data_IF_746845570934
#
_entry.id   IF_746845570934
#
_cell.length_a   1.000
_cell.length_b   1.000
_cell.length_c   1.000
_cell.angle_alpha   90.00
_cell.angle_beta   90.00
_cell.angle_gamma   90.00
#
_symmetry.space_group_name_H-M   'P 1'
#
loop_
_entity.id
_entity.type
_entity.pdbx_description
1 polymer ?
#
# COMPACT_ATOMS: atom_id res chain seq x y z
N UNK A 1 1.15 26.77 28.82
CA UNK A 1 0.12 26.56 27.21
C UNK A 1 -0.17 25.15 27.83
N UNK A 2 -1.64 25.04 28.54
CA UNK A 2 -1.89 23.99 28.42
C UNK A 2 -2.66 22.87 27.06
N UNK A 3 -1.85 21.93 26.81
CA UNK A 3 -1.42 20.95 25.71
C UNK A 3 -3.02 20.82 25.55
N UNK A 4 -3.76 21.39 24.19
CA UNK A 4 -4.48 21.28 23.08
C UNK A 4 -5.21 20.06 23.36
N UNK A 5 -5.87 19.43 24.55
CA UNK A 5 -6.11 17.72 24.08
C UNK A 5 -7.28 17.83 23.05
N UNK A 6 -8.03 18.52 22.55
CA UNK A 6 -8.37 18.61 21.05
C UNK A 6 -7.87 18.68 19.96
N UNK A 7 -6.95 19.50 20.47
CA UNK A 7 -5.68 19.42 18.43
C UNK A 7 -5.12 17.88 18.66
N UNK A 8 -4.78 17.42 20.12
CA UNK A 8 -3.54 16.31 20.12
C UNK A 8 -4.72 14.85 19.23
N UNK A 9 -5.61 14.82 19.50
CA UNK A 9 -6.66 13.88 19.34
C UNK A 9 -7.12 13.82 18.03
N UNK A 10 -7.32 15.16 17.59
CA UNK A 10 -7.76 15.41 16.18
C UNK A 10 -6.17 15.31 15.51
N UNK A 11 -5.17 15.47 15.43
CA UNK A 11 -3.95 14.91 14.88
C UNK A 11 -3.40 13.37 14.93
N UNK A 12 -3.95 12.62 16.19
CA UNK A 12 -4.00 11.27 16.16
C UNK A 12 -4.52 10.66 15.72
N UNK A 13 -6.01 10.47 15.19
CA UNK A 13 -7.09 10.39 14.43
C UNK A 13 -6.70 10.27 13.13
N UNK A 14 -6.16 11.87 12.81
CA UNK A 14 -5.72 12.10 11.20
C UNK A 14 -4.57 10.85 10.73
N UNK A 15 -3.56 11.13 11.72
CA UNK A 15 -2.55 9.77 11.37
C UNK A 15 -3.08 8.24 11.29
N UNK A 16 -4.21 7.92 12.52
CA UNK A 16 -4.47 6.90 11.97
C UNK A 16 -5.15 6.42 10.91
N UNK A 17 -5.87 7.46 10.02
CA UNK A 17 -6.94 7.44 9.12
C UNK A 17 -5.70 7.23 7.90
N UNK A 18 -4.52 8.12 7.58
CA UNK A 18 -3.29 7.87 6.65
C UNK A 18 -2.99 6.85 6.74
N UNK A 19 -2.65 6.00 7.96
CA UNK A 19 -1.61 5.02 8.23
C UNK A 19 -2.96 3.55 7.55
N UNK A 20 -3.89 3.49 7.71
CA UNK A 20 -4.73 2.78 7.35
C UNK A 20 -5.21 2.38 5.75
N UNK A 21 -5.14 3.64 5.43
CA UNK A 21 -5.08 4.15 4.05
C UNK A 21 -3.55 4.07 3.19
N UNK A 22 -2.95 3.96 3.85
CA UNK A 22 -1.61 3.54 3.71
C UNK A 22 -1.00 2.26 3.28
N UNK A 23 -1.69 1.55 4.58
CA UNK A 23 -1.57 0.19 4.59
C UNK A 23 -2.91 -0.57 3.50
N UNK A 24 -4.19 0.17 3.45
CA UNK A 24 -4.84 -0.19 2.44
C UNK A 24 -4.21 0.15 1.28
N UNK A 25 -4.04 1.05 0.50
CA UNK A 25 -3.15 0.77 -0.98
C UNK A 25 -2.09 -0.34 -1.15
N UNK A 26 -1.20 -0.26 0.33
CA UNK A 26 0.10 -0.86 -0.18
C UNK A 26 -0.69 -2.53 -0.30
N UNK A 27 -1.47 -2.93 0.67
CA UNK A 27 -2.02 -4.09 0.97
C UNK A 27 -3.25 -4.60 -0.78
N UNK A 28 -3.35 -3.51 -1.67
CA UNK A 28 -4.00 -4.00 -2.43
C UNK A 28 -3.16 -4.33 -3.97
N UNK A 29 -1.35 -3.91 -3.75
CA UNK A 29 -0.73 -4.05 -4.55
C UNK A 29 -0.31 -5.79 -5.17
N UNK A 30 -0.46 -6.11 -6.62
CA UNK A 30 -0.68 -7.61 -6.87
C UNK A 30 0.53 -7.96 -6.92
N UNK A 31 1.73 -7.77 -5.64
CA UNK A 31 3.02 -9.12 -5.86
C UNK A 31 2.73 -9.13 -4.54
N UNK A 32 2.97 -10.53 -4.32
CA UNK A 32 3.24 -11.39 -3.05
C UNK A 32 4.18 -11.08 -1.82
N UNK A 33 4.26 -10.96 -0.50
CA UNK A 33 3.36 -11.72 0.16
C UNK A 33 1.61 -11.10 0.72
N UNK A 34 1.60 -9.76 -0.28
CA UNK A 34 0.50 -8.73 -0.12
C UNK A 34 -1.27 -9.45 -0.54
N UNK A 35 -1.75 -9.04 0.31
CA UNK A 35 -3.00 -9.39 0.08
C UNK A 35 -4.00 -9.33 -1.14
N UNK A 36 -3.33 -8.45 -1.72
CA UNK A 36 -3.80 -8.38 -3.34
C UNK A 36 -3.54 -8.90 -4.23
N UNK A 37 -2.06 -9.71 -4.26
CA UNK A 37 -1.47 -10.92 -4.62
C UNK A 37 -2.40 -12.03 -4.51
N UNK A 38 -2.88 -12.65 -3.12
CA UNK A 38 -4.16 -13.47 -2.98
C UNK A 38 -5.31 -13.28 -4.21
N UNK A 39 -5.69 -12.20 -3.83
CA UNK A 39 -7.13 -11.74 -4.54
C UNK A 39 -6.72 -11.75 -6.01
N UNK A 40 -5.18 -11.43 -7.01
CA UNK A 40 -4.83 -11.64 -7.88
C UNK A 40 -5.14 -12.95 -8.46
N UNK A 41 -4.66 -13.82 -7.61
CA UNK A 41 -4.04 -15.27 -7.86
C UNK A 41 -5.59 -15.92 -7.62
N UNK A 42 -6.63 -15.87 -7.38
CA UNK A 42 -8.08 -16.20 -7.04
C UNK A 42 -8.50 -15.64 -8.95
N UNK A 43 -7.86 -15.52 -9.76
CA UNK A 43 -8.15 -14.91 -10.88
C UNK A 43 -7.20 -15.91 -12.27
N UNK A 44 -5.90 -16.30 -11.61
CA UNK A 44 -5.34 -17.11 -12.54
C UNK A 44 -5.96 -18.92 -12.14
N UNK A 45 -5.34 -19.49 -13.41
CA UNK A 45 -5.72 -21.38 -13.17
C UNK A 45 -4.94 -21.55 -12.27
N UNK A 46 -5.38 -22.47 -11.24
CA UNK A 46 -4.78 -23.16 -10.07
C UNK A 46 -3.26 -23.04 -10.17
N UNK A 47 -2.62 -23.72 -11.22
CA UNK A 47 -0.76 -23.76 -12.06
C UNK A 47 -0.25 -22.56 -11.64
N UNK A 48 -0.79 -21.59 -12.07
CA UNK A 48 -0.39 -20.35 -12.32
C UNK A 48 -0.25 -19.24 -11.30
N UNK A 49 -1.70 -20.00 -10.19
CA UNK A 49 -1.74 -19.14 -9.07
C UNK A 49 -0.54 -19.65 -8.10
N UNK A 50 -0.81 -21.02 -8.07
CA UNK A 50 0.31 -21.44 -7.19
C UNK A 50 2.15 -21.23 -7.69
N UNK A 51 2.27 -21.06 -8.71
CA UNK A 51 3.89 -20.05 -8.97
C UNK A 51 3.82 -18.94 -8.77
N UNK A 52 2.92 -18.23 -9.30
CA UNK A 52 2.97 -16.50 -8.52
C UNK A 52 2.82 -16.40 -7.36
N UNK A 53 1.93 -17.45 -6.29
CA UNK A 53 2.17 -17.02 -4.50
C UNK A 53 3.30 -17.81 -4.08
N UNK A 54 4.85 -18.52 -4.75
CA UNK A 54 5.75 -19.12 -4.12
C UNK A 54 6.59 -18.44 -4.49
N UNK A 55 6.56 -16.84 -5.31
CA UNK A 55 7.21 -15.56 -5.50
C UNK A 55 7.60 -15.01 -4.00
N UNK A 56 5.69 -15.12 -3.17
CA UNK A 56 6.05 -14.50 -1.72
C UNK A 56 7.39 -14.88 -1.00
N UNK A 57 8.53 -15.35 -1.08
CA UNK A 57 9.38 -15.73 -0.44
C UNK A 57 10.31 -14.48 -0.94
N UNK A 58 10.35 -14.39 -2.26
CA UNK A 58 10.85 -13.48 -2.51
C UNK A 58 10.20 -11.83 -2.51
N UNK A 59 9.34 -11.78 -2.77
CA UNK A 59 8.54 -10.72 -3.22
C UNK A 59 8.66 -9.43 -2.01
N UNK A 60 8.80 -9.58 -1.02
CA UNK A 60 9.00 -8.40 -0.19
C UNK A 60 10.54 -7.68 -0.83
N UNK A 61 11.73 -8.62 -0.79
CA UNK A 61 12.30 -7.91 -1.53
C UNK A 61 11.86 -7.11 -3.08
N UNK A 62 11.44 -7.50 -4.03
CA UNK A 62 11.21 -7.04 -5.39
C UNK A 62 9.99 -5.91 -4.67
N UNK A 63 8.91 -5.83 -3.81
CA UNK A 63 8.19 -4.74 -3.75
C UNK A 63 9.91 -3.61 -2.79
N UNK A 64 10.23 -4.02 -2.06
CA UNK A 64 11.58 -2.76 -1.53
C UNK A 64 12.50 -2.39 -2.78
N UNK A 65 12.62 -3.11 -4.14
CA UNK A 65 13.18 -2.79 -5.04
C UNK A 65 12.24 -1.88 -6.02
N UNK A 66 10.77 -2.34 -5.94
CA UNK A 66 10.29 -1.50 -6.66
C UNK A 66 10.20 0.47 -5.83
N UNK A 67 10.11 -0.05 -4.94
CA UNK A 67 9.88 0.95 -3.98
C UNK A 67 10.81 2.31 -3.84
N UNK A 68 12.35 1.42 -4.23
CA UNK A 68 13.35 2.38 -3.85
C UNK A 68 13.93 2.99 -5.36
N UNK A 69 13.88 2.29 -6.50
CA UNK A 69 14.17 2.64 -7.64
C UNK A 69 13.13 2.25 -8.94
N UNK A 70 12.89 3.55 -9.51
CA UNK A 70 12.18 3.81 -10.44
C UNK A 70 12.49 3.14 -11.56
N UNK A 71 11.89 2.29 -12.36
CA UNK A 71 11.52 1.45 -13.34
C UNK A 71 11.27 2.18 -14.67
N UNK A 72 12.07 2.87 -15.70
CA UNK A 72 11.12 3.10 -17.07
C UNK A 72 10.36 4.42 -16.56
N UNK A 73 10.74 5.03 -16.12
CA UNK A 73 9.89 6.48 -15.46
C UNK A 73 8.64 6.13 -14.50
N UNK A 74 8.58 4.54 -14.31
CA UNK A 74 7.33 4.75 -13.28
C UNK A 74 8.18 4.40 -11.63
N UNK A 75 7.60 5.27 -10.29
CA UNK A 75 8.04 4.83 -9.69
C UNK A 75 7.16 4.26 -8.21
N UNK A 76 6.83 3.03 -8.17
CA UNK A 76 5.91 2.24 -7.55
C UNK A 76 5.46 3.62 -6.18
N UNK A 77 6.74 3.88 -5.27
CA UNK A 77 6.73 5.04 -4.42
C UNK A 77 5.60 6.25 -4.86
N UNK A 78 6.14 7.46 -5.56
CA UNK A 78 5.12 8.07 -6.33
C UNK A 78 3.75 7.43 -6.51
N UNK A 79 3.24 6.50 -7.28
CA UNK A 79 2.49 5.99 -7.43
C UNK A 79 1.18 5.97 -6.18
N UNK A 80 2.32 5.29 -4.97
CA UNK A 80 1.12 4.90 -3.78
C UNK A 80 1.17 6.62 -3.53
N UNK A 81 1.85 7.40 -3.31
CA UNK A 81 1.41 8.68 -2.80
C UNK A 81 0.50 9.58 -3.96
N UNK A 82 0.35 9.36 -4.90
CA UNK A 82 -0.64 9.93 -5.67
C UNK A 82 -2.15 9.25 -5.18
N UNK A 83 -2.24 7.99 -4.85
CA UNK A 83 -2.83 7.13 -4.81
C UNK A 83 -3.36 8.15 -3.29
N UNK A 84 -2.73 7.90 -2.41
CA UNK A 84 -2.73 8.32 -1.04
C UNK A 84 -2.86 10.04 -1.09
N UNK A 85 -2.77 10.49 -1.49
CA UNK A 85 -3.20 12.29 -1.65
C UNK A 85 -4.52 12.38 -2.58
N UNK A 86 -4.83 11.70 -3.25
CA UNK A 86 -5.75 11.25 -3.97
C UNK A 86 -7.21 10.57 -3.30
N UNK A 87 -7.03 10.04 -2.26
CA UNK A 87 -7.60 9.59 -1.02
C UNK A 87 -7.80 10.80 -0.09
N UNK A 88 -7.20 10.92 0.73
CA UNK A 88 -7.44 11.97 1.32
C UNK A 88 -8.07 13.56 0.89
N UNK A 89 -7.85 13.41 -0.34
CA UNK A 89 -8.76 14.52 -1.36
C UNK A 89 -9.93 14.21 -1.08
N UNK A 90 -10.31 13.04 -1.74
CA UNK A 90 -11.54 12.50 -1.99
C UNK A 90 -12.16 12.32 -0.25
N UNK A 91 -11.67 12.17 0.59
CA UNK A 91 -12.36 12.30 2.53
C UNK A 91 -12.50 13.21 2.72
N UNK A 92 -12.07 14.44 1.90
CA UNK A 92 -11.90 15.71 2.57
C UNK A 92 -10.95 15.87 4.01
N UNK A 93 -9.88 15.18 4.01
CA UNK A 93 -8.63 15.55 5.00
C UNK A 93 -7.41 15.77 4.55
#
# INVERSE_FOLDING_TARGET
MEPNIAALLNWLLLNIVRLNLLLGIFNLIPIPPLDGSKVFALLLPEKEAAAYLSVGSIGIFILFFLLMFPIGGFSLGEFIFNLLNFSEKLLGI
#
